data_IF_209404868790
#
_entry.id   IF_209404868790
#
_cell.length_a   1.000
_cell.length_b   1.000
_cell.length_c   1.000
_cell.angle_alpha   90.00
_cell.angle_beta   90.00
_cell.angle_gamma   90.00
#
_symmetry.space_group_name_H-M   'P 1'
#
loop_
_entity.id
_entity.type
_entity.pdbx_description
1 polymer ?
#
# COMPACT_ATOMS: atom_id res chain seq x y z
N UNK A 1 9.26 -8.31 21.92
CA UNK A 1 8.99 -6.56 22.22
C UNK A 1 7.96 -5.82 21.67
N UNK A 2 7.49 -4.91 22.72
CA UNK A 2 5.76 -4.53 22.20
C UNK A 2 6.46 -3.53 20.62
N UNK A 3 5.61 -3.98 19.83
CA UNK A 3 6.15 -3.18 18.46
C UNK A 3 5.62 -1.64 18.23
N UNK A 4 4.88 -1.71 18.77
CA UNK A 4 4.14 -0.65 19.42
C UNK A 4 3.21 0.05 20.59
N UNK A 5 3.40 1.14 21.27
CA UNK A 5 2.49 1.56 22.96
C UNK A 5 1.58 2.12 22.86
N UNK A 6 0.79 1.67 23.48
CA UNK A 6 -0.71 2.89 23.81
C UNK A 6 0.06 4.35 23.94
N UNK A 7 0.98 4.70 24.09
CA UNK A 7 1.35 6.41 24.35
C UNK A 7 1.83 7.02 22.72
N UNK A 8 2.50 5.81 22.26
CA UNK A 8 3.30 6.03 20.67
C UNK A 8 1.84 6.62 19.48
N UNK A 9 0.75 5.09 20.01
CA UNK A 9 -0.37 5.56 18.94
C UNK A 9 -1.61 6.72 19.29
N UNK A 10 -1.20 7.47 21.16
CA UNK A 10 -2.22 8.51 21.10
C UNK A 10 -1.45 9.53 20.98
N UNK A 11 -0.17 9.89 20.87
CA UNK A 11 1.12 10.81 20.51
C UNK A 11 0.67 11.25 18.51
N UNK A 12 0.61 10.02 18.40
CA UNK A 12 0.43 10.38 16.62
C UNK A 12 -1.33 10.54 16.34
N UNK A 13 -2.13 10.31 17.28
CA UNK A 13 -3.74 11.02 16.79
C UNK A 13 -4.15 9.94 16.60
N UNK A 14 -3.59 8.65 16.06
CA UNK A 14 -4.17 7.26 15.16
C UNK A 14 -6.19 6.75 15.85
N UNK A 15 -5.71 7.20 17.06
CA UNK A 15 -7.56 7.19 17.84
C UNK A 15 -8.72 8.40 17.35
N UNK A 16 -8.52 9.08 16.52
CA UNK A 16 -9.33 10.16 15.82
C UNK A 16 -9.99 9.75 14.61
N UNK A 17 -11.01 9.33 14.68
CA UNK A 17 -11.63 8.85 13.38
C UNK A 17 -11.94 10.15 12.71
N UNK A 18 -12.98 9.45 11.86
CA UNK A 18 -13.88 10.96 11.26
C UNK A 18 -15.13 11.05 11.65
N UNK A 19 -15.89 11.96 11.48
CA UNK A 19 -17.17 12.45 11.56
C UNK A 19 -18.23 11.24 11.60
N UNK A 20 -18.85 11.40 12.93
CA UNK A 20 -20.02 10.72 13.18
C UNK A 20 -21.08 10.26 11.65
N UNK A 21 -21.14 11.14 11.11
CA UNK A 21 -22.01 11.31 9.80
C UNK A 21 -21.54 10.64 8.57
N UNK A 22 -20.04 10.16 8.75
CA UNK A 22 -19.69 9.61 7.68
C UNK A 22 -18.87 8.43 7.72
N UNK A 23 -19.59 7.41 8.72
CA UNK A 23 -18.93 6.58 9.70
C UNK A 23 -19.47 5.43 8.78
N UNK A 24 -18.85 3.88 8.91
CA UNK A 24 -19.27 2.74 8.20
C UNK A 24 -20.29 2.26 9.43
N UNK A 25 -20.81 1.63 9.50
CA UNK A 25 -21.89 0.66 10.89
C UNK A 25 -21.01 -0.54 10.82
N UNK A 26 -20.29 -1.20 9.91
CA UNK A 26 -19.54 -2.46 9.97
C UNK A 26 -18.25 -1.83 10.84
N UNK A 27 -17.62 -0.74 11.02
CA UNK A 27 -16.72 -0.20 11.68
C UNK A 27 -17.36 -0.21 13.65
N UNK A 28 -18.25 -0.14 14.00
CA UNK A 28 -18.98 -0.18 15.16
C UNK A 28 -18.26 -0.72 16.53
N UNK A 29 -17.72 -2.02 16.17
CA UNK A 29 -16.67 -3.01 16.75
C UNK A 29 -15.53 -2.54 17.00
N UNK A 30 -15.14 -1.59 16.56
CA UNK A 30 -13.54 -0.79 16.34
C UNK A 30 -13.80 0.71 17.44
N UNK A 31 -14.85 0.93 17.69
CA UNK A 31 -15.03 2.28 17.88
C UNK A 31 -14.92 2.81 19.52
N UNK A 32 -14.55 3.51 20.31
CA UNK A 32 -14.69 3.03 21.55
C UNK A 32 -15.70 4.12 22.54
N UNK A 33 -15.78 5.29 21.56
CA UNK A 33 -16.68 6.53 21.93
C UNK A 33 -17.10 7.59 20.85
N UNK A 34 -17.92 8.06 21.42
CA UNK A 34 -18.49 9.37 20.48
C UNK A 34 -17.88 11.04 21.07
N UNK A 35 -16.87 11.74 20.62
CA UNK A 35 -16.75 12.92 21.33
C UNK A 35 -16.38 14.06 19.81
N UNK A 36 -17.27 15.10 20.30
CA UNK A 36 -17.23 16.25 19.78
C UNK A 36 -18.01 15.70 18.50
N UNK A 37 -19.20 14.93 17.76
CA UNK A 37 -19.50 14.62 16.33
C UNK A 37 -17.97 13.86 15.90
N UNK A 38 -17.10 13.49 16.24
CA UNK A 38 -15.90 12.29 16.20
C UNK A 38 -15.75 11.51 16.59
N UNK A 39 -15.84 9.93 15.67
CA UNK A 39 -15.72 8.26 16.32
C UNK A 39 -13.98 8.93 16.94
N UNK A 40 -14.25 8.14 18.25
CA UNK A 40 -13.28 7.45 18.70
C UNK A 40 -12.54 6.23 18.39
N UNK A 41 -11.72 5.69 18.06
CA UNK A 41 -10.93 4.38 17.78
C UNK A 41 -10.69 3.96 18.67
N UNK A 42 -10.93 2.74 19.21
CA UNK A 42 -10.02 1.73 20.60
C UNK A 42 -8.94 0.92 20.32
N UNK A 43 -8.08 2.03 20.94
CA UNK A 43 -6.48 1.96 20.76
C UNK A 43 -6.02 0.02 21.16
N UNK A 44 -7.15 -0.38 22.24
CA UNK A 44 -6.69 -1.69 23.19
C UNK A 44 -6.56 -2.57 21.19
N UNK A 45 -7.95 -2.45 20.96
CA UNK A 45 -8.17 -3.65 19.65
C UNK A 45 -7.07 -3.28 18.37
N UNK A 46 -6.46 -2.01 18.47
CA UNK A 46 -5.48 -1.55 17.58
C UNK A 46 -4.13 -2.26 17.88
N UNK A 47 -3.94 -1.96 19.19
CA UNK A 47 -2.90 -3.08 19.69
C UNK A 47 -2.80 -4.05 19.29
N UNK A 48 -3.94 -5.17 20.18
CA UNK A 48 -4.16 -6.35 19.50
C UNK A 48 -4.08 -6.80 17.91
N UNK A 49 -4.66 -5.75 16.76
CA UNK A 49 -4.84 -6.15 16.11
C UNK A 49 -3.16 -5.72 14.85
N UNK A 50 -2.49 -5.11 15.53
CA UNK A 50 -0.93 -4.48 14.95
C UNK A 50 0.13 -5.85 15.12
N UNK A 51 -0.50 -6.41 16.51
CA UNK A 51 0.31 -8.06 16.84
C UNK A 51 -0.22 -8.81 15.97
N UNK A 52 -1.03 -9.24 15.40
CA UNK A 52 -1.77 -10.22 14.61
C UNK A 52 -1.05 -10.11 13.60
N UNK A 53 -1.24 -8.73 12.93
CA UNK A 53 -0.65 -8.44 11.63
C UNK A 53 0.81 -8.44 11.69
N UNK A 54 1.35 -8.28 12.78
CA UNK A 54 2.60 -8.70 12.67
C UNK A 54 3.25 -10.38 12.45
N UNK A 55 2.65 -11.00 13.13
CA UNK A 55 3.22 -12.33 13.57
C UNK A 55 2.61 -13.04 11.73
N UNK A 56 1.52 -12.61 11.08
CA UNK A 56 1.10 -13.13 9.58
C UNK A 56 2.48 -12.11 8.94
N UNK A 57 2.59 -11.25 8.95
CA UNK A 57 3.43 -11.03 8.22
C UNK A 57 5.19 -11.65 8.20
N UNK A 58 5.54 -11.64 9.56
CA UNK A 58 6.52 -12.10 9.84
C UNK A 58 6.74 -13.95 9.49
N UNK A 59 5.33 -14.54 9.43
CA UNK A 59 5.44 -15.81 8.86
C UNK A 59 5.76 -16.01 7.42
N UNK A 60 5.06 -14.58 6.76
CA UNK A 60 5.07 -14.97 5.37
C UNK A 60 6.51 -14.23 4.57
N UNK A 61 6.92 -13.58 5.58
CA UNK A 61 8.57 -13.28 5.31
C UNK A 61 9.37 -14.21 5.37
N UNK A 62 9.83 -15.52 6.72
CA UNK A 62 9.93 -16.38 6.92
C UNK A 62 9.93 -17.61 6.02
N UNK A 63 8.57 -17.32 5.08
CA UNK A 63 8.60 -18.46 4.29
C UNK A 63 9.41 -17.37 2.90
N UNK A 64 9.77 -17.01 3.12
CA UNK A 64 10.49 -16.41 2.21
C UNK A 64 9.89 -15.06 0.66
N UNK A 65 8.76 -14.95 0.90
CA UNK A 65 7.80 -14.09 0.60
C UNK A 65 8.23 -13.02 0.54
N UNK A 66 7.99 -11.91 -0.51
CA UNK A 66 7.42 -9.99 -0.39
C UNK A 66 6.28 -9.78 -0.15
N UNK A 67 6.29 -8.76 0.40
CA UNK A 67 5.23 -7.57 1.17
C UNK A 67 4.98 -6.78 -0.17
N UNK A 68 3.89 -6.39 -0.18
CA UNK A 68 3.56 -5.11 -0.79
C UNK A 68 2.69 -4.17 -0.14
N UNK A 69 3.14 -2.63 -0.19
CA UNK A 69 3.31 -1.71 0.71
C UNK A 69 2.33 -0.87 -0.27
N UNK A 70 0.99 -0.62 0.16
CA UNK A 70 -0.20 0.11 -1.04
C UNK A 70 -0.71 1.33 0.12
N UNK A 71 -0.03 2.48 -0.89
CA UNK A 71 -0.66 3.91 0.24
C UNK A 71 -0.71 5.22 -0.98
N UNK A 72 -1.63 5.10 -1.58
CA UNK A 72 -1.59 6.44 -2.48
C UNK A 72 -1.95 8.09 -2.21
N UNK A 73 -2.72 7.71 -0.91
CA UNK A 73 -3.14 8.94 0.50
C UNK A 73 -2.02 9.53 0.29
N UNK A 74 -2.28 10.87 0.15
CA UNK A 74 -0.40 12.02 0.28
C UNK A 74 0.16 11.98 1.49
N UNK A 75 -0.75 12.15 2.36
CA UNK A 75 -0.15 11.29 3.78
C UNK A 75 0.52 10.45 4.16
N UNK A 76 0.28 9.36 3.68
CA UNK A 76 0.99 7.85 3.48
C UNK A 76 1.99 7.08 2.26
N UNK A 77 2.00 8.55 1.30
CA UNK A 77 2.99 8.39 0.37
C UNK A 77 4.45 8.23 0.62
N UNK A 78 4.56 8.61 1.33
CA UNK A 78 6.43 9.13 1.82
C UNK A 78 6.55 8.47 2.95
N UNK A 79 6.00 8.10 3.59
CA UNK A 79 5.96 7.05 4.93
C UNK A 79 6.32 5.31 4.19
N UNK A 80 5.09 5.38 3.62
CA UNK A 80 4.93 3.62 2.49
C UNK A 80 6.36 3.52 1.94
N UNK A 81 7.13 4.43 1.09
CA UNK A 81 7.82 4.30 0.57
C UNK A 81 9.31 4.27 0.98
N UNK A 82 9.33 5.07 1.97
CA UNK A 82 10.22 5.50 2.92
C UNK A 82 10.57 3.61 3.69
N UNK A 83 9.90 3.27 4.34
CA UNK A 83 9.64 1.96 5.09
C UNK A 83 10.08 0.52 4.11
N UNK A 84 8.79 0.61 3.35
CA UNK A 84 9.18 -0.76 2.05
C UNK A 84 10.72 -0.90 1.65
N UNK A 85 11.38 0.75 1.11
CA UNK A 85 12.72 0.55 0.76
C UNK A 85 13.63 -0.06 2.13
N UNK A 86 13.23 0.54 3.21
CA UNK A 86 14.48 0.03 4.81
C UNK A 86 14.12 -1.41 4.99
N UNK A 87 13.38 -1.91 4.42
CA UNK A 87 12.66 -3.54 5.08
C UNK A 87 13.07 -4.45 3.53
N UNK A 88 13.16 -4.05 2.27
CA UNK A 88 14.12 -4.58 1.16
C UNK A 88 13.04 -4.93 0.28
N UNK A 89 11.42 -4.39 0.48
CA UNK A 89 10.26 -4.71 0.09
C UNK A 89 9.40 -3.93 -1.09
N UNK A 90 8.48 -3.96 -1.66
CA UNK A 90 8.06 -3.39 -2.82
C UNK A 90 6.65 -2.35 -2.35
N UNK A 91 6.33 -1.31 -3.12
CA UNK A 91 5.58 -0.49 -2.83
C UNK A 91 4.63 0.38 -3.42
N UNK A 92 3.31 0.73 -3.77
CA UNK A 92 2.80 1.47 -4.67
C UNK A 92 2.44 2.62 -3.66
N UNK A 93 3.12 4.03 -4.15
CA UNK A 93 2.46 5.17 -3.65
C UNK A 93 1.91 6.32 -4.23
N UNK A 94 1.83 5.71 -5.57
CA UNK A 94 1.34 6.92 -6.56
C UNK A 94 0.23 6.71 -7.08
N UNK A 95 -0.33 5.29 -8.07
CA UNK A 95 -1.41 5.36 -8.59
C UNK A 95 -1.42 3.56 -8.77
N UNK A 96 -2.70 3.20 -7.91
CA UNK A 96 -3.08 1.60 -8.32
C UNK A 96 -3.50 1.19 -9.71
N UNK A 97 -2.14 1.20 -10.52
CA UNK A 97 -2.88 0.08 -11.97
C UNK A 97 -3.65 -0.93 -11.83
N UNK A 98 -4.81 -0.83 -12.30
CA UNK A 98 -5.58 -1.91 -12.34
C UNK A 98 -5.13 -3.22 -13.42
N UNK A 99 -5.44 -4.35 -12.66
CA UNK A 99 -4.71 -5.85 -12.91
C UNK A 99 -3.11 -5.72 -12.73
N UNK A 100 -2.80 -4.84 -11.51
CA UNK A 100 -1.49 -5.03 -10.88
C UNK A 100 -0.81 -6.48 -10.70
N UNK A 101 -2.12 -7.10 -9.73
CA UNK A 101 -2.13 -8.74 -9.09
C UNK A 101 -2.75 -9.72 -10.07
N UNK A 102 -3.74 -9.30 -11.11
CA UNK A 102 -4.86 -9.79 -11.27
C UNK A 102 -4.44 -10.38 -12.73
N UNK A 103 -3.18 -9.28 -13.44
CA UNK A 103 -2.67 -9.47 -14.98
C UNK A 103 -1.28 -9.29 -14.89
N UNK A 104 -0.40 -9.37 -13.75
CA UNK A 104 0.61 -9.17 -13.70
C UNK A 104 1.72 -9.95 -14.74
N UNK A 105 1.39 -10.69 -15.65
CA UNK A 105 2.33 -10.55 -16.73
C UNK A 105 2.13 -9.68 -17.72
N UNK A 106 1.41 -8.37 -17.86
CA UNK A 106 0.71 -7.05 -18.58
C UNK A 106 1.77 -6.34 -17.33
N UNK A 107 1.66 -6.96 -16.42
CA UNK A 107 2.79 -5.32 -15.71
C UNK A 107 3.84 -5.79 -15.80
N UNK A 108 4.64 -7.00 -15.76
CA UNK A 108 5.89 -7.22 -16.14
C UNK A 108 6.50 -6.81 -17.68
N UNK A 109 5.54 -6.96 -18.53
CA UNK A 109 5.74 -6.17 -19.55
C UNK A 109 6.10 -4.43 -19.56
N UNK A 110 4.95 -4.00 -18.85
CA UNK A 110 5.47 -2.95 -18.78
C UNK A 110 7.23 -2.70 -17.78
N UNK A 111 7.15 -3.32 -16.81
CA UNK A 111 8.16 -3.06 -16.32
C UNK A 111 9.92 -3.40 -16.94
N UNK A 112 9.62 -4.45 -17.84
CA UNK A 112 10.54 -4.76 -19.03
C UNK A 112 10.91 -3.59 -19.25
N UNK A 113 9.64 -2.65 -20.16
CA UNK A 113 9.82 -1.38 -21.09
C UNK A 113 10.76 -0.48 -20.41
N UNK A 114 10.32 -0.25 -18.97
CA UNK A 114 10.92 0.56 -18.02
C UNK A 114 11.89 0.42 -18.39
N UNK A 115 12.60 -0.90 -17.78
CA UNK A 115 14.06 -1.22 -17.63
C UNK A 115 14.85 -0.96 -19.35
N UNK A 116 14.38 -1.45 -20.17
CA UNK A 116 14.96 -1.01 -21.48
C UNK A 116 14.96 -0.07 -21.98
N UNK A 117 13.91 1.34 -21.70
CA UNK A 117 14.23 2.65 -21.85
C UNK A 117 15.33 3.60 -20.64
N UNK A 118 15.88 2.91 -19.44
CA UNK A 118 17.22 2.91 -18.87
C UNK A 118 17.71 3.08 -19.22
N UNK A 119 18.01 1.49 -20.09
CA UNK A 119 19.05 1.08 -21.15
C UNK A 119 19.40 1.92 -21.83
N UNK A 120 18.37 2.49 -22.96
CA UNK A 120 18.57 3.28 -23.80
C UNK A 120 19.20 4.32 -23.20
N UNK A 121 18.74 5.03 -22.35
CA UNK A 121 19.40 6.30 -21.79
C UNK A 121 20.84 6.20 -21.40
N UNK A 122 21.45 4.49 -20.67
CA UNK A 122 22.64 4.41 -20.07
C UNK A 122 23.59 4.17 -21.88
N UNK A 123 23.36 3.46 -22.51
CA UNK A 123 23.85 3.34 -23.92
C UNK A 123 23.95 4.01 -24.82
N UNK A 124 23.56 5.40 -24.52
CA UNK A 124 23.72 6.72 -25.68
C UNK A 124 22.56 6.08 -26.89
N UNK A 125 22.06 5.43 -26.72
CA UNK A 125 20.94 5.22 -27.87
C UNK A 125 20.05 6.74 -28.05
N UNK A 126 19.91 7.35 -26.93
CA UNK A 126 19.33 8.78 -27.22
C UNK A 126 19.43 9.48 -28.26
N UNK A 127 21.26 9.27 -28.66
CA UNK A 127 21.89 10.22 -29.71
C UNK A 127 21.72 10.29 -30.93
N UNK A 128 21.25 9.36 -30.88
CA UNK A 128 21.36 8.66 -32.24
C UNK A 128 19.89 9.16 -32.78
N UNK A 129 18.76 8.98 -32.19
CA UNK A 129 17.23 9.29 -32.09
C UNK A 129 16.87 11.28 -31.92
N UNK A 130 15.68 11.63 -33.03
CA UNK A 130 15.38 13.12 -33.03
C UNK A 130 14.48 13.98 -31.59
N UNK A 131 15.02 14.73 -31.11
CA UNK A 131 14.67 15.73 -29.85
C UNK A 131 13.01 15.14 -29.28
N UNK A 132 12.31 15.34 -30.51
CA UNK A 132 11.19 14.99 -30.80
C UNK A 132 11.26 13.53 -29.92
N UNK A 133 11.41 12.42 -30.60
CA UNK A 133 11.09 11.12 -30.15
C UNK A 133 11.87 10.42 -28.29
N UNK A 134 12.99 11.27 -28.78
CA UNK A 134 13.92 11.52 -27.45
C UNK A 134 12.80 11.83 -26.32
N UNK A 135 12.20 12.90 -26.25
CA UNK A 135 11.34 13.66 -25.53
C UNK A 135 10.22 12.81 -25.22
N UNK A 136 9.79 12.25 -26.08
CA UNK A 136 8.11 11.45 -25.74
C UNK A 136 8.82 9.92 -25.09
N UNK A 137 10.01 9.47 -25.40
CA UNK A 137 10.52 8.37 -24.91
C UNK A 137 10.70 8.84 -23.60
N UNK A 138 11.61 10.27 -22.68
CA UNK A 138 11.60 10.36 -21.55
C UNK A 138 10.29 10.77 -20.69
N UNK A 139 9.04 10.96 -21.52
CA UNK A 139 7.86 11.35 -20.97
C UNK A 139 6.91 9.75 -20.27
N UNK A 140 7.54 8.80 -21.48
CA UNK A 140 6.91 7.70 -21.12
C UNK A 140 7.87 7.38 -19.99
N UNK A 141 9.25 6.91 -19.84
CA UNK A 141 10.27 6.73 -18.67
C UNK A 141 9.42 7.03 -17.66
N UNK A 142 9.42 8.65 -17.16
CA UNK A 142 8.72 8.96 -16.04
C UNK A 142 7.42 8.80 -15.77
N UNK A 143 6.31 8.59 -16.58
CA UNK A 143 5.46 7.95 -16.20
C UNK A 143 5.59 6.63 -15.68
N UNK A 144 6.45 5.85 -16.20
CA UNK A 144 6.33 4.40 -15.84
C UNK A 144 6.97 4.09 -14.52
N UNK A 145 8.30 5.15 -14.83
CA UNK A 145 9.00 5.28 -12.93
C UNK A 145 8.25 5.52 -11.69
N UNK A 146 7.03 6.35 -11.89
CA UNK A 146 6.38 7.18 -10.98
C UNK A 146 5.19 5.94 -10.82
N UNK A 147 4.76 5.45 -11.42
CA UNK A 147 3.75 4.48 -10.70
C UNK A 147 4.28 3.08 -10.70
N UNK A 148 5.01 2.37 -11.30
CA UNK A 148 5.91 1.10 -11.30
C UNK A 148 7.40 0.96 -10.43
N UNK A 149 8.10 1.98 -10.30
CA UNK A 149 9.33 2.41 -10.19
C UNK A 149 9.32 0.93 -8.70
N UNK A 150 8.31 1.44 -7.74
CA UNK A 150 8.21 0.84 -6.30
C UNK A 150 8.18 -1.02 -6.48
N UNK A 151 7.78 -1.35 -7.60
CA UNK A 151 7.78 -2.75 -8.11
C UNK A 151 8.86 -3.16 -8.94
N UNK A 152 9.62 -2.30 -9.36
CA UNK A 152 10.58 -2.83 -10.62
C UNK A 152 11.38 -3.97 -10.40
N UNK A 153 11.61 -4.06 -9.16
CA UNK A 153 12.07 -5.60 -8.85
C UNK A 153 11.37 -6.96 -8.33
N UNK A 154 10.14 -6.50 -8.13
CA UNK A 154 9.16 -7.66 -7.84
C UNK A 154 8.92 -8.54 -8.86
N UNK A 155 9.62 -9.67 -8.46
CA UNK A 155 9.40 -10.74 -9.73
C UNK A 155 8.46 -12.12 -9.46
N UNK A 156 7.53 -11.89 -8.43
CA UNK A 156 6.33 -12.81 -8.34
C UNK A 156 5.74 -12.08 -7.88
N UNK A 157 4.37 -12.90 -7.64
CA UNK A 157 3.23 -12.20 -6.45
C UNK A 157 3.70 -11.92 -5.25
N UNK A 158 3.23 -11.17 -4.22
CA UNK A 158 3.50 -11.28 -3.13
C UNK A 158 2.84 -12.11 -2.08
N UNK A 159 3.30 -12.60 -1.13
CA UNK A 159 2.64 -13.48 -0.01
C UNK A 159 1.92 -12.43 0.29
N UNK A 160 2.07 -10.86 0.77
CA UNK A 160 0.21 -10.69 1.50
C UNK A 160 0.81 -8.97 0.93
N UNK A 161 -0.56 -8.09 1.51
CA UNK A 161 -0.07 -7.09 0.66
C UNK A 161 -0.94 -5.71 2.14
N UNK A 162 0.20 -5.02 2.30
CA UNK A 162 -0.11 -3.92 3.34
C UNK A 162 -0.53 -2.54 2.86
N UNK A 163 -2.10 -2.29 2.99
CA UNK A 163 -2.64 -1.01 2.92
C UNK A 163 -3.14 -0.01 3.71
N UNK A 164 -2.84 1.02 3.04
CA UNK A 164 -3.42 1.98 3.94
C UNK A 164 -4.62 2.76 3.32
N UNK A 165 -5.73 2.98 4.15
CA UNK A 165 -7.10 3.31 3.30
C UNK A 165 -7.45 2.64 2.34
N UNK A 166 -8.07 1.50 3.06
CA UNK A 166 -9.09 0.62 2.02
C UNK A 166 -10.23 1.12 1.23
N UNK A 167 -10.75 2.41 1.36
CA UNK A 167 -11.51 2.96 0.58
C UNK A 167 -11.00 3.48 -1.06
N UNK A 168 -9.81 4.29 -0.31
CA UNK A 168 -9.60 4.81 -1.77
C UNK A 168 -8.31 3.72 -2.65
N UNK A 169 -7.99 2.52 -2.04
CA UNK A 169 -7.37 1.56 -2.52
C UNK A 169 -8.13 0.25 -2.70
N UNK A 170 -9.76 0.58 -3.05
CA UNK A 170 -10.71 0.02 -3.03
C UNK A 170 -10.31 -1.58 -4.21
N UNK A 171 -9.43 -1.23 -5.50
CA UNK A 171 -9.05 -1.69 -6.65
C UNK A 171 -7.88 -2.75 -6.36
N UNK A 172 -6.71 -2.68 -5.32
CA UNK A 172 -6.06 -2.82 -4.65
C UNK A 172 -6.52 -4.44 -3.78
N UNK A 173 -7.72 -4.21 -3.25
CA UNK A 173 -8.17 -4.98 -2.02
C UNK A 173 -9.57 -5.90 -2.95
N UNK A 174 -10.09 -5.53 -4.09
CA UNK A 174 -10.21 -6.70 -4.41
C UNK A 174 -10.07 -7.25 -5.86
N UNK A 175 -8.52 -6.75 -6.20
CA UNK A 175 -7.40 -7.59 -6.53
C UNK A 175 -6.54 -8.56 -5.69
N UNK A 176 -6.28 -8.16 -4.86
CA UNK A 176 -5.71 -8.87 -3.67
C UNK A 176 -6.65 -10.47 -2.87
N UNK A 177 -8.06 -10.20 -2.68
CA UNK A 177 -9.15 -10.80 -2.60
C UNK A 177 -9.35 -11.91 -3.92
N UNK A 178 -9.34 -11.53 -5.31
CA UNK A 178 -9.37 -12.54 -6.06
C UNK A 178 -8.42 -13.28 -6.16
N UNK A 179 -6.96 -12.79 -5.72
CA UNK A 179 -5.79 -13.95 -5.89
C UNK A 179 -5.81 -14.59 -4.64
N UNK A 180 -6.69 -14.36 -3.84
CA UNK A 180 -6.44 -14.88 -2.17
C UNK A 180 -5.62 -14.79 -1.63
N UNK A 181 -4.68 -13.68 -1.98
CA UNK A 181 -3.54 -13.02 -1.27
C UNK A 181 -3.70 -12.18 0.30
N UNK A 182 -3.30 -12.41 1.35
CA UNK A 182 -3.78 -11.72 2.73
C UNK A 182 -3.80 -10.51 2.72
N UNK A 183 -4.50 -9.59 3.13
CA UNK A 183 -4.66 -8.12 3.31
C UNK A 183 -4.45 -7.88 4.72
N UNK A 184 -3.05 -7.04 5.19
CA UNK A 184 -2.95 -6.30 6.53
C UNK A 184 -3.61 -4.49 6.13
N UNK A 185 -4.31 -4.41 6.53
CA UNK A 185 -5.28 -3.08 5.95
C UNK A 185 -5.11 -1.84 7.32
N UNK A 186 -4.59 -0.60 7.35
CA UNK A 186 -5.07 0.49 8.34
C UNK A 186 -6.26 0.88 7.60
N UNK A 187 -7.48 0.70 8.56
CA UNK A 187 -8.89 0.76 8.25
C UNK A 187 -9.46 1.73 9.55
N UNK A 188 -9.65 3.23 8.68
CA UNK A 188 -10.46 4.28 9.59
C UNK A 188 -12.01 3.84 9.42
N UNK A 189 -12.45 4.45 10.70
CA UNK A 189 -13.90 4.91 10.57
C UNK A 189 -15.01 4.81 9.58
N UNK A 190 -14.47 5.42 8.20
CA UNK A 190 -15.09 5.49 7.06
C UNK A 190 -15.28 4.39 6.18
N UNK A 191 -14.52 3.02 6.53
CA UNK A 191 -13.86 1.94 6.02
C UNK A 191 -14.61 1.21 5.87
N UNK A 192 -14.69 -0.20 4.80
CA UNK A 192 -15.37 -0.84 5.18
C UNK A 192 -14.22 -2.06 5.63
N UNK A 193 -14.52 -2.61 6.72
CA UNK A 193 -13.07 -3.83 6.94
C UNK A 193 -13.67 -5.52 6.72
N UNK A 194 -14.99 -5.45 6.01
CA UNK A 194 -15.52 -6.80 5.36
C UNK A 194 -14.16 -7.31 4.38
N UNK A 195 -13.84 -8.23 4.43
CA UNK A 195 -12.82 -8.77 3.66
C UNK A 195 -11.52 -8.40 3.45
N UNK A 196 -11.01 -7.50 4.64
CA UNK A 196 -9.88 -7.52 5.40
C UNK A 196 -9.27 -8.75 6.28
N UNK A 197 -8.30 -9.47 5.78
CA UNK A 197 -7.97 -10.45 6.81
C UNK A 197 -7.56 -10.12 7.90
N UNK A 198 -6.56 -8.87 8.04
CA UNK A 198 -6.05 -8.01 9.37
C UNK A 198 -6.21 -6.59 9.14
N UNK A 199 -7.54 -6.51 9.63
CA UNK A 199 -7.93 -5.01 10.15
C UNK A 199 -6.99 -4.22 11.41
N UNK A 200 -6.42 -3.30 10.97
CA UNK A 200 -5.98 -2.51 12.05
C UNK A 200 -6.73 -1.07 12.26
N UNK A 201 -7.61 -1.15 13.30
CA UNK A 201 -8.40 0.28 13.30
C UNK A 201 -7.26 1.57 13.77
N UNK A 202 -7.76 2.11 12.65
CA UNK A 202 -6.55 3.69 13.01
C UNK A 202 -6.47 4.72 11.62
N UNK A 203 -6.59 5.56 11.79
CA UNK A 203 -6.23 6.61 10.84
C UNK A 203 -5.28 7.32 10.91
#
# INVERSE_FOLDING_TARGET
MAVVTMKNLLESGVHFGHQTKRWDPRMKRFIFAERNGIHIIDLQKTIVAIKDAYEMIRETVLQGKSILFVGTKKQAQQAIEKEAISCGMHFVNNRWLGGMLTNFSTIKKSLQRLKNLEKMEVDGTFESLTKKEVSKLLKEKQRLEKNLGGIKEMKDIPGAIFIIDTRKEAIAVAEARRMGIPIVAVVDTNCDPTGIDYPIPGN
#
